data_IF_119510337157
#
_entry.id   IF_119510337157
#
_cell.length_a   1.000
_cell.length_b   1.000
_cell.length_c   1.000
_cell.angle_alpha   90.00
_cell.angle_beta   90.00
_cell.angle_gamma   90.00
#
_symmetry.space_group_name_H-M   'P 1'
#
loop_
_entity.id
_entity.type
_entity.pdbx_description
1 polymer ?
#
# COMPACT_ATOMS: atom_id res chain seq x y z
N UNK A 1 48.72 40.31 21.04
CA UNK A 1 49.22 38.78 21.69
C UNK A 1 47.68 38.39 22.10
N UNK A 2 47.72 36.69 21.51
CA UNK A 2 46.74 36.22 22.35
C UNK A 2 45.25 36.20 21.36
N UNK A 3 45.28 35.74 20.28
CA UNK A 3 44.43 34.13 20.18
C UNK A 3 43.58 33.83 20.70
N UNK A 4 42.18 32.82 20.25
CA UNK A 4 41.55 32.20 20.81
C UNK A 4 41.12 31.95 21.96
N UNK A 5 39.14 31.80 22.21
CA UNK A 5 38.57 30.70 22.15
C UNK A 5 37.34 31.10 22.45
N UNK A 6 36.25 30.25 22.34
CA UNK A 6 35.43 29.03 21.80
C UNK A 6 34.16 29.24 21.43
N UNK A 7 33.62 28.95 20.22
CA UNK A 7 32.47 29.06 20.19
C UNK A 7 31.65 27.90 21.28
N UNK A 8 30.82 27.88 22.12
CA UNK A 8 29.93 26.82 22.52
C UNK A 8 29.21 26.90 21.62
N UNK A 9 28.73 25.42 20.72
CA UNK A 9 27.31 24.84 20.70
C UNK A 9 27.23 23.78 21.27
N UNK A 10 25.95 23.55 21.74
CA UNK A 10 25.36 22.18 22.05
C UNK A 10 23.98 22.77 21.43
N UNK A 11 23.93 21.73 20.04
CA UNK A 11 22.59 21.65 19.39
C UNK A 11 21.66 20.88 19.87
N UNK A 12 20.33 21.00 20.21
CA UNK A 12 19.21 20.67 20.93
C UNK A 12 18.69 19.36 19.63
N UNK A 13 19.71 18.30 19.74
CA UNK A 13 19.34 16.72 19.41
C UNK A 13 17.84 16.75 19.36
N UNK A 14 17.33 16.66 18.55
CA UNK A 14 15.86 16.50 18.12
C UNK A 14 15.96 14.39 18.68
N UNK A 15 15.96 14.03 19.68
CA UNK A 15 15.38 12.80 19.47
C UNK A 15 14.13 12.51 19.42
N UNK A 16 13.12 12.94 18.68
CA UNK A 16 11.29 12.53 18.45
C UNK A 16 12.15 10.67 17.86
N UNK A 17 12.09 9.95 18.67
CA UNK A 17 11.99 8.53 18.85
C UNK A 17 10.96 8.52 18.18
N UNK A 18 10.27 8.51 16.88
CA UNK A 18 9.36 8.04 15.98
C UNK A 18 8.13 6.69 16.38
N UNK A 19 7.11 6.77 17.57
CA UNK A 19 6.35 5.34 17.63
C UNK A 19 6.49 4.71 16.30
N UNK A 20 6.90 3.21 16.36
CA UNK A 20 6.54 2.77 15.61
C UNK A 20 5.28 2.55 15.12
N UNK A 21 4.43 3.50 14.12
CA UNK A 21 3.07 3.11 13.38
C UNK A 21 3.32 1.73 12.73
N UNK A 22 2.41 0.35 13.45
CA UNK A 22 2.09 -0.78 13.33
C UNK A 22 1.87 -0.88 11.34
N UNK A 23 3.24 -1.17 10.69
CA UNK A 23 2.84 -1.96 9.40
C UNK A 23 2.52 -3.18 9.32
N UNK A 24 1.52 -2.92 8.42
CA UNK A 24 0.80 -3.98 8.06
C UNK A 24 1.66 -4.79 7.01
N UNK A 25 2.70 -4.60 6.34
CA UNK A 25 3.69 -5.28 5.62
C UNK A 25 4.38 -6.07 7.06
N UNK A 26 4.06 -7.25 6.85
CA UNK A 26 5.02 -8.07 7.56
C UNK A 26 6.32 -8.64 7.52
N UNK A 27 7.66 -7.72 8.48
CA UNK A 27 8.62 -8.48 8.36
C UNK A 27 8.94 -9.80 8.37
N UNK A 28 9.88 -10.11 7.95
CA UNK A 28 9.71 -12.02 8.28
C UNK A 28 11.54 -11.85 8.22
N UNK A 29 11.96 -12.69 8.97
CA UNK A 29 13.29 -13.97 9.06
C UNK A 29 13.60 -14.67 8.45
N UNK A 30 12.68 -15.17 7.55
CA UNK A 30 12.61 -16.08 6.67
C UNK A 30 13.05 -16.18 5.22
N UNK A 31 12.50 -17.18 4.59
CA UNK A 31 12.66 -16.79 2.99
C UNK A 31 11.18 -16.75 2.26
N UNK A 32 11.16 -16.72 0.98
CA UNK A 32 10.01 -16.46 0.79
C UNK A 32 9.50 -17.39 0.25
N UNK A 33 7.90 -17.72 0.43
CA UNK A 33 7.46 -19.20 0.26
C UNK A 33 7.23 -19.48 -0.89
N UNK A 34 6.84 -18.60 -2.31
CA UNK A 34 7.11 -18.81 -3.56
C UNK A 34 8.09 -18.20 -4.88
N UNK A 35 8.38 -18.65 -5.47
CA UNK A 35 9.13 -18.66 -6.43
C UNK A 35 8.71 -17.64 -7.58
N UNK A 36 7.34 -18.02 -7.75
CA UNK A 36 6.86 -18.16 -9.01
C UNK A 36 4.87 -17.46 -8.52
N UNK A 37 4.34 -16.36 -9.51
CA UNK A 37 2.53 -16.08 -8.82
C UNK A 37 2.13 -16.94 -9.41
N UNK A 38 1.00 -17.63 -8.81
CA UNK A 38 -0.56 -18.27 -9.19
C UNK A 38 -0.97 -17.30 -10.50
N UNK A 39 -1.33 -18.04 -11.17
CA UNK A 39 -1.36 -17.68 -12.60
C UNK A 39 -2.74 -16.92 -12.45
N UNK A 40 -3.55 -17.50 -11.24
CA UNK A 40 -5.31 -16.84 -10.80
C UNK A 40 -4.94 -15.24 -11.13
N UNK A 41 -4.12 -14.54 -10.35
CA UNK A 41 -3.71 -13.30 -10.45
C UNK A 41 -3.40 -12.38 -11.27
N UNK A 42 -2.89 -13.12 -12.45
CA UNK A 42 -2.05 -13.01 -13.68
C UNK A 42 -3.06 -11.69 -14.27
N UNK A 43 -3.99 -11.56 -14.67
CA UNK A 43 -5.53 -10.49 -14.62
C UNK A 43 -5.30 -9.11 -14.11
N UNK A 44 -4.93 -9.37 -12.71
CA UNK A 44 -5.02 -8.01 -11.71
C UNK A 44 -3.77 -7.24 -11.13
N UNK A 45 -2.53 -8.34 -11.60
CA UNK A 45 -1.39 -7.80 -11.76
C UNK A 45 -0.89 -6.80 -12.83
N UNK A 46 -1.87 -7.73 -14.07
CA UNK A 46 -2.04 -6.91 -15.31
C UNK A 46 -2.81 -5.37 -15.15
N UNK A 47 -3.36 -5.41 -14.68
CA UNK A 47 -4.18 -4.46 -14.51
C UNK A 47 -3.84 -2.83 -13.90
N UNK A 48 -3.08 -3.73 -12.89
CA UNK A 48 -1.68 -2.90 -11.97
C UNK A 48 -1.09 -2.25 -12.66
N UNK A 49 -0.03 -2.67 -13.25
CA UNK A 49 1.34 -2.76 -14.38
C UNK A 49 0.59 -1.33 -15.34
N UNK A 50 -0.70 -1.99 -16.28
CA UNK A 50 -1.46 -0.54 -16.85
C UNK A 50 -1.27 0.26 -16.39
N UNK A 51 -2.34 0.42 -15.10
CA UNK A 51 -2.12 1.52 -14.55
C UNK A 51 -1.33 2.46 -13.73
N UNK A 52 -0.51 1.77 -13.65
CA UNK A 52 1.13 2.03 -13.23
C UNK A 52 2.07 2.81 -14.25
N UNK A 53 2.05 2.01 -15.18
CA UNK A 53 2.63 2.55 -16.48
C UNK A 53 2.17 4.55 -17.00
N UNK A 54 0.42 4.86 -16.78
CA UNK A 54 0.35 5.88 -16.62
C UNK A 54 0.95 7.35 -16.15
N UNK A 55 1.73 6.74 -15.09
CA UNK A 55 2.37 7.61 -13.95
C UNK A 55 3.82 7.29 -13.75
N UNK A 56 4.15 6.10 -14.24
CA UNK A 56 5.81 5.83 -14.38
C UNK A 56 6.63 5.42 -15.92
N UNK A 57 5.46 5.61 -16.60
CA UNK A 57 5.96 5.08 -17.87
C UNK A 57 5.95 3.56 -18.56
N UNK A 58 6.11 3.29 -19.85
CA UNK A 58 6.04 2.27 -20.42
C UNK A 58 6.54 1.07 -19.57
N UNK A 59 7.62 1.09 -19.03
CA UNK A 59 8.73 0.14 -18.43
C UNK A 59 8.16 -0.27 -17.23
N UNK A 60 7.35 0.23 -16.47
CA UNK A 60 6.86 -0.02 -15.20
C UNK A 60 6.10 -1.33 -15.10
N UNK A 61 6.53 -2.35 -14.21
CA UNK A 61 6.39 -3.85 -13.82
C UNK A 61 6.27 -3.93 -12.36
N UNK A 62 5.26 -4.64 -11.84
CA UNK A 62 5.55 -5.23 -10.62
C UNK A 62 6.82 -6.12 -10.22
N UNK A 63 7.26 -6.63 -11.02
CA UNK A 63 9.14 -7.13 -10.76
C UNK A 63 8.95 -8.72 -10.16
N UNK A 64 9.76 -9.21 -9.56
CA UNK A 64 10.14 -10.33 -8.71
C UNK A 64 9.40 -10.02 -7.29
N UNK A 65 8.38 -9.83 -7.05
CA UNK A 65 6.71 -10.29 -6.49
C UNK A 65 6.25 -11.13 -6.39
N UNK A 66 6.29 -12.85 -6.08
CA UNK A 66 5.26 -13.57 -6.37
C UNK A 66 3.88 -13.26 -5.56
N UNK A 67 2.88 -13.42 -6.01
CA UNK A 67 1.53 -13.37 -6.00
C UNK A 67 0.66 -15.02 -5.47
N UNK A 68 0.56 -15.00 -4.66
CA UNK A 68 0.03 -16.14 -4.12
C UNK A 68 -1.02 -16.70 -2.86
N UNK A 69 -1.59 -17.52 -2.99
CA UNK A 69 -2.46 -17.83 -1.73
C UNK A 69 -1.89 -18.24 -1.10
N UNK A 70 -1.86 -18.03 0.33
CA UNK A 70 -1.01 -18.54 2.15
C UNK A 70 -1.32 -18.04 3.05
N UNK A 71 -1.10 -19.13 4.35
CA UNK A 71 -1.27 -18.22 5.63
C UNK A 71 -0.64 -16.76 5.60
N UNK A 72 -1.13 -15.46 6.20
CA UNK A 72 -1.06 -14.93 6.36
C UNK A 72 -0.30 -14.19 7.67
N UNK A 73 -0.34 -15.22 8.63
CA UNK A 73 0.25 -15.49 9.61
C UNK A 73 -0.21 -14.63 10.73
N UNK A 74 -0.97 -13.97 10.45
CA UNK A 74 -2.19 -13.10 11.02
C UNK A 74 -3.66 -13.42 10.71
N UNK A 75 -4.47 -14.16 11.86
CA UNK A 75 -6.31 -14.50 11.33
C UNK A 75 -7.05 -13.08 10.86
N UNK A 76 -6.34 -11.88 11.18
CA UNK A 76 -6.97 -10.62 10.97
C UNK A 76 -6.70 -10.26 9.68
N UNK A 77 -5.58 -10.65 8.58
CA UNK A 77 -4.98 -9.84 7.66
C UNK A 77 -6.13 -11.35 6.38
N UNK A 78 -6.86 -10.43 5.23
CA UNK A 78 -7.07 -10.97 4.56
C UNK A 78 -6.11 -11.62 3.36
N UNK A 79 -4.75 -10.62 2.94
CA UNK A 79 -4.12 -10.26 2.43
C UNK A 79 -2.72 -9.75 3.26
N UNK A 80 -1.40 -9.84 2.75
CA UNK A 80 -0.50 -9.30 3.05
C UNK A 80 0.76 -9.36 2.20
N UNK A 81 1.62 -8.16 2.29
CA UNK A 81 2.66 -7.89 1.67
C UNK A 81 3.91 -8.39 3.01
N UNK A 82 4.22 -9.48 2.58
CA UNK A 82 5.93 -10.11 3.54
C UNK A 82 7.00 -9.40 2.96
N UNK A 83 7.67 -8.95 3.74
CA UNK A 83 9.02 -8.29 3.64
C UNK A 83 9.87 -8.83 4.07
N UNK A 84 11.03 -9.10 3.38
CA UNK A 84 12.31 -10.35 3.76
C UNK A 84 13.41 -9.62 4.04
N UNK A 85 13.88 -10.04 5.26
CA UNK A 85 15.40 -9.64 5.58
C UNK A 85 16.57 -9.64 4.70
N UNK A 86 16.37 -10.14 3.48
CA UNK A 86 17.19 -10.14 2.18
C UNK A 86 16.41 -9.19 1.65
N UNK A 87 15.48 -8.18 1.33
CA UNK A 87 14.68 -7.54 0.89
C UNK A 87 14.03 -7.91 -0.10
N UNK A 88 13.84 -9.43 -0.22
CA UNK A 88 12.98 -9.88 -1.40
C UNK A 88 11.10 -10.06 -0.55
N UNK A 89 10.42 -9.69 -1.32
CA UNK A 89 8.89 -9.43 -0.78
C UNK A 89 8.23 -10.60 -1.78
N UNK A 90 6.60 -10.83 -0.89
CA UNK A 90 5.87 -11.64 -1.66
C UNK A 90 4.56 -11.14 -1.08
N UNK A 91 3.66 -11.64 -1.91
CA UNK A 91 2.12 -11.30 -1.34
C UNK A 91 1.39 -12.51 -1.26
N UNK A 92 1.32 -12.80 -0.22
CA UNK A 92 -0.22 -13.78 0.61
C UNK A 92 -1.42 -13.33 0.38
N UNK A 93 -2.31 -13.85 -0.24
CA UNK A 93 -3.93 -13.56 0.33
C UNK A 93 -4.67 -15.11 0.19
N UNK A 94 -5.51 -14.51 1.86
CA UNK A 94 -6.27 -15.87 1.63
C UNK A 94 -7.46 -16.43 0.88
N UNK A 95 -6.96 -17.82 0.58
CA UNK A 95 -8.08 -18.26 -0.21
C UNK A 95 -9.74 -18.40 -0.02
N UNK A 96 -9.75 -18.59 1.05
CA UNK A 96 -10.94 -18.46 1.73
C UNK A 96 -11.68 -16.84 1.33
N UNK A 97 -11.52 -15.93 1.81
CA UNK A 97 -11.72 -14.44 1.34
C UNK A 97 -11.52 -14.03 -0.13
N UNK A 98 -10.80 -14.92 -0.65
CA UNK A 98 -10.48 -14.41 -2.44
C UNK A 98 -11.70 -15.46 -2.91
N UNK A 99 -12.25 -16.80 -2.58
CA UNK A 99 -13.57 -17.19 -3.45
C UNK A 99 -14.46 -16.77 -2.73
N UNK A 100 -14.71 -15.99 -1.87
CA UNK A 100 -15.94 -15.48 -1.51
C UNK A 100 -16.24 -13.64 -1.94
N UNK A 101 -15.32 -13.22 -2.72
CA UNK A 101 -15.50 -11.80 -3.16
C UNK A 101 -15.16 -11.83 -4.28
N UNK A 102 -16.27 -10.43 -5.11
CA UNK A 102 -16.18 -10.11 -5.96
C UNK A 102 -15.52 -9.53 -6.71
N UNK A 103 -15.16 -9.64 -7.98
CA UNK A 103 -13.91 -8.95 -8.50
C UNK A 103 -13.28 -7.58 -8.59
N UNK A 104 -14.41 -6.83 -8.34
CA UNK A 104 -13.58 -5.14 -7.75
C UNK A 104 -13.17 -4.92 -6.10
N UNK A 105 -13.27 -6.05 -5.29
CA UNK A 105 -13.28 -6.18 -4.36
C UNK A 105 -11.41 -7.13 -3.90
N UNK A 106 -11.21 -7.66 -5.27
CA UNK A 106 -9.89 -8.89 -5.49
C UNK A 106 -9.34 -7.51 -5.95
N UNK A 107 -9.54 -7.08 -7.01
CA UNK A 107 -8.77 -5.83 -7.72
C UNK A 107 -7.97 -4.98 -6.40
N UNK A 108 -8.95 -4.21 -5.51
CA UNK A 108 -8.53 -3.64 -4.43
C UNK A 108 -7.48 -4.17 -3.68
N UNK A 109 -7.88 -5.79 -3.09
CA UNK A 109 -6.42 -6.04 -2.42
C UNK A 109 -5.60 -6.71 -3.45
N UNK A 110 -5.40 -7.06 -4.06
CA UNK A 110 -4.40 -6.92 -5.18
C UNK A 110 -3.60 -5.56 -5.12
N UNK A 111 -4.49 -4.16 -5.80
CA UNK A 111 -3.46 -2.86 -5.59
C UNK A 111 -3.39 -2.50 -4.35
N UNK A 112 -3.89 -2.67 -2.96
CA UNK A 112 -3.31 -2.23 -1.72
C UNK A 112 -2.08 -3.14 -1.36
N UNK A 113 -2.10 -4.56 -1.79
CA UNK A 113 -1.01 -5.34 -1.21
C UNK A 113 0.34 -5.03 -2.31
N UNK A 114 0.03 -5.05 -3.46
CA UNK A 114 1.35 -4.30 -4.43
C UNK A 114 1.35 -2.59 -4.13
N UNK A 115 1.01 -2.13 -3.35
CA UNK A 115 1.08 -1.02 -2.79
C UNK A 115 2.09 -0.75 -1.77
N UNK A 116 1.73 -1.29 -0.72
CA UNK A 116 2.87 -1.99 0.22
C UNK A 116 3.94 -2.65 -0.65
N UNK A 117 4.06 -3.85 -1.71
CA UNK A 117 5.22 -4.76 -1.89
C UNK A 117 5.94 -4.41 -2.84
N UNK A 118 4.85 -3.35 -4.02
CA UNK A 118 6.24 -2.77 -4.93
C UNK A 118 6.32 -1.17 -5.04
N UNK A 119 5.11 -0.27 -3.99
CA UNK A 119 5.36 1.18 -4.22
C UNK A 119 6.13 1.51 -2.86
N UNK A 120 6.31 0.65 -2.22
CA UNK A 120 6.30 1.26 -0.73
C UNK A 120 5.89 2.17 -0.17
N UNK A 121 4.60 2.26 -0.29
CA UNK A 121 3.15 2.76 0.48
C UNK A 121 2.93 1.61 1.74
N UNK A 122 2.90 2.65 2.99
CA UNK A 122 2.52 2.56 4.39
C UNK A 122 0.97 2.89 4.62
N UNK A 123 0.38 2.35 5.51
CA UNK A 123 -1.07 2.92 5.43
C UNK A 123 -1.50 4.59 5.46
N UNK A 124 -2.61 4.61 5.06
CA UNK A 124 -3.05 5.61 5.31
C UNK A 124 -4.78 5.83 6.11
N UNK A 125 -4.92 6.11 7.16
CA UNK A 125 -6.12 6.24 7.58
C UNK A 125 -6.60 7.46 7.58
N UNK A 126 -6.52 8.36 6.66
CA UNK A 126 -7.10 9.67 6.25
C UNK A 126 -9.00 9.63 5.95
N UNK A 127 -9.33 9.96 6.75
CA UNK A 127 -10.98 9.79 5.85
C UNK A 127 -11.50 11.79 5.40
N UNK A 128 -12.15 11.48 4.91
CA UNK A 128 -13.06 12.98 4.75
C UNK A 128 -14.65 13.07 5.19
N UNK A 129 -15.08 13.78 6.02
CA UNK A 129 -16.85 14.05 5.67
C UNK A 129 -17.16 14.25 4.82
N UNK A 130 -18.53 12.88 4.84
CA UNK A 130 -19.73 13.73 3.88
C UNK A 130 -21.34 13.37 4.54
N UNK A 131 -21.83 14.15 3.78
CA UNK A 131 -23.56 14.45 4.42
C UNK A 131 -23.77 12.81 4.87
N UNK A 132 -23.76 11.98 4.49
CA UNK A 132 -24.04 10.41 5.58
C UNK A 132 -22.87 9.87 5.63
N UNK A 133 -21.52 10.31 6.07
CA UNK A 133 -20.86 9.14 6.67
C UNK A 133 -19.51 9.69 6.16
N UNK A 134 -18.20 8.92 6.06
CA UNK A 134 -17.25 9.07 5.72
C UNK A 134 -16.78 8.46 4.45
N UNK A 135 -15.76 9.15 3.76
CA UNK A 135 -15.03 8.32 2.67
C UNK A 135 -13.54 8.62 3.20
N UNK A 136 -12.64 7.23 3.04
CA UNK A 136 -11.37 6.41 2.84
C UNK A 136 -11.37 7.75 2.02
N UNK A 137 -9.93 8.48 2.22
CA UNK A 137 -9.32 9.36 1.25
C UNK A 137 -7.78 8.48 0.63
N UNK A 138 -7.39 7.27 1.12
CA UNK A 138 -6.69 6.62 0.43
C UNK A 138 -6.71 5.02 -0.12
N UNK A 139 -6.40 4.03 -0.77
CA UNK A 139 -6.61 3.04 -1.01
C UNK A 139 -5.88 1.86 -0.39
N UNK A 140 -4.70 2.99 0.22
CA UNK A 140 -3.53 2.17 1.42
C UNK A 140 -4.37 2.46 2.72
N UNK A 141 -5.83 2.63 2.86
CA UNK A 141 -6.38 2.23 4.24
C UNK A 141 -6.21 1.26 5.06
N UNK A 142 -6.23 1.15 6.18
CA UNK A 142 -5.81 -0.12 6.92
C UNK A 142 -6.89 -1.04 7.11
N UNK A 143 -8.83 -0.02 6.30
CA UNK A 143 -9.96 -0.68 6.09
C UNK A 143 -10.03 -0.45 4.65
N UNK A 144 -9.68 -1.72 3.67
CA UNK A 144 -10.74 -1.29 2.50
C UNK A 144 -11.61 -0.31 2.47
N UNK A 145 -11.80 0.63 1.15
CA UNK A 145 -12.66 1.07 1.10
C UNK A 145 -14.40 -0.21 0.42
N UNK A 146 -15.75 0.25 0.50
CA UNK A 146 -16.51 -0.12 -0.25
C UNK A 146 -16.41 -0.46 -1.42
N UNK A 147 -16.38 -1.71 -1.92
CA UNK A 147 -16.67 -1.95 -3.35
C UNK A 147 -17.59 -0.44 -4.39
N UNK A 148 -18.58 -0.53 -3.48
CA UNK A 148 -19.11 1.08 -4.29
C UNK A 148 -18.06 2.07 -4.31
N UNK A 149 -17.89 2.75 -3.47
CA UNK A 149 -17.16 4.03 -3.04
C UNK A 149 -15.88 3.68 -4.24
N UNK A 150 -15.24 2.39 -4.04
CA UNK A 150 -14.07 2.50 -4.87
C UNK A 150 -14.65 2.56 -6.51
N UNK A 151 -16.00 2.30 -6.75
CA UNK A 151 -16.14 2.34 -8.51
C UNK A 151 -16.42 3.77 -8.41
N UNK A 152 -16.88 4.23 -7.18
CA UNK A 152 -17.43 6.13 -7.54
C UNK A 152 -16.19 6.45 -7.74
N UNK A 153 -15.29 6.13 -6.67
CA UNK A 153 -13.42 7.51 -7.16
C UNK A 153 -12.80 6.54 -7.78
N UNK A 154 -12.87 5.68 -8.27
CA UNK A 154 -11.60 4.56 -9.04
C UNK A 154 -10.69 5.49 -9.15
N UNK A 155 -10.63 6.25 -10.02
CA UNK A 155 -9.64 7.30 -10.79
C UNK A 155 -9.06 8.02 -9.38
N UNK A 156 -9.59 8.58 -8.68
CA UNK A 156 -8.87 9.51 -7.30
C UNK A 156 -7.93 8.16 -6.64
N UNK A 157 -8.59 7.07 -6.75
CA UNK A 157 -7.99 5.91 -5.57
C UNK A 157 -6.25 5.69 -6.46
N UNK A 158 -6.76 5.74 -7.78
CA UNK A 158 -5.63 4.94 -8.62
C UNK A 158 -4.61 6.57 -8.42
N UNK A 159 -4.90 7.50 -9.22
CA UNK A 159 -4.02 8.48 -8.64
C UNK A 159 -2.89 8.64 -7.69
N UNK A 160 -4.19 8.53 -6.73
CA UNK A 160 -3.59 9.03 -5.04
C UNK A 160 -2.32 7.51 -4.52
N UNK A 161 -2.71 5.65 -5.07
CA UNK A 161 -1.89 5.37 -5.57
C UNK A 161 -0.83 5.50 -5.75
N UNK A 162 -1.16 5.47 -7.08
CA UNK A 162 0.37 6.31 -8.27
C UNK A 162 1.57 7.47 -7.96
N UNK A 163 0.76 8.25 -7.05
CA UNK A 163 1.02 9.82 -7.19
C UNK A 163 1.25 10.11 -5.70
N UNK A 164 1.26 9.35 -4.97
CA UNK A 164 0.77 10.05 -3.85
C UNK A 164 0.39 10.97 -3.63
N UNK A 165 -0.85 11.87 -4.16
CA UNK A 165 -1.29 12.82 -3.59
C UNK A 165 -2.74 12.37 -3.79
N UNK A 166 -3.87 13.12 -2.92
CA UNK A 166 -5.28 12.73 -2.57
C UNK A 166 -5.83 13.89 -3.19
N UNK A 167 -5.36 15.02 -3.85
CA UNK A 167 -6.05 16.23 -4.43
C UNK A 167 -7.15 15.49 -5.25
N UNK A 168 -7.07 14.83 -6.50
CA UNK A 168 -7.74 14.08 -6.85
C UNK A 168 -9.06 13.69 -6.36
N UNK A 169 -8.78 12.53 -5.50
CA UNK A 169 -10.05 11.61 -4.78
C UNK A 169 -10.70 12.89 -3.69
N UNK A 170 -9.69 13.92 -2.84
CA UNK A 170 -10.70 14.76 -2.37
C UNK A 170 -11.99 16.24 -3.10
N UNK A 171 -11.36 16.16 -4.48
CA UNK A 171 -12.16 16.91 -5.30
C UNK A 171 -13.24 16.19 -5.75
N UNK A 172 -13.29 14.69 -6.20
CA UNK A 172 -13.99 13.97 -6.27
C UNK A 172 -15.08 14.15 -5.68
N UNK A 173 -14.91 13.82 -3.96
CA UNK A 173 -15.64 13.70 -3.43
C UNK A 173 -16.33 14.79 -2.96
N UNK A 174 -15.86 15.95 -2.94
CA UNK A 174 -16.04 17.19 -2.66
C UNK A 174 -17.49 17.85 -3.81
N UNK A 175 -16.86 17.27 -4.98
CA UNK A 175 -18.17 17.68 -6.11
C UNK A 175 -19.48 16.86 -6.18
N UNK A 176 -19.79 15.88 -4.85
CA UNK A 176 -20.66 15.26 -4.42
C UNK A 176 -21.45 15.95 -2.99
#
# INVERSE_FOLDING_TARGET
>A
MKKLLVLMAIAVIFASCGMPIKKHAQESTGTRLFATTDSVFSEYISKFEQEGKKYYGNDFKVGDIPVNFGDTGNPDFDGVCIMYSNGTREVLIKKEWWDNRGVTSKEMMIFHELGHCRLDKDHDDETVPVEHGTVKVSLMNSVLPSATTYIQYKAGYLAELFQSTKEVLKNLVASK
#
